data_IF_700833919870
#
_entry.id   IF_700833919870
#
_cell.length_a   1.000
_cell.length_b   1.000
_cell.length_c   1.000
_cell.angle_alpha   90.00
_cell.angle_beta   90.00
_cell.angle_gamma   90.00
#
_symmetry.space_group_name_H-M   'P 1'
#
loop_
_entity.id
_entity.type
_entity.pdbx_description
1 polymer ?
#
# COMPACT_ATOMS: atom_id res chain seq x y z
N UNK A 1 -28.81 0.26 -5.65
CA UNK A 1 -28.12 0.36 -4.28
C UNK A 1 -26.81 0.24 -5.34
N UNK A 2 -25.81 1.04 -5.57
CA UNK A 2 -24.70 0.57 -6.69
C UNK A 2 -23.53 0.01 -5.31
N UNK A 3 -22.96 -1.35 -5.81
CA UNK A 3 -22.37 -2.37 -4.96
C UNK A 3 -20.82 -2.09 -5.51
N UNK A 4 -20.14 -2.06 -4.10
CA UNK A 4 -18.51 -1.94 -3.97
C UNK A 4 -17.86 -2.75 -4.38
N UNK A 5 -17.38 -3.11 -5.56
CA UNK A 5 -16.67 -4.02 -6.30
C UNK A 5 -14.77 -3.82 -5.85
N UNK A 6 -14.58 -5.13 -5.45
CA UNK A 6 -13.31 -5.11 -5.03
C UNK A 6 -12.33 -6.28 -5.78
N UNK A 7 -11.24 -6.36 -6.70
CA UNK A 7 -10.77 -6.97 -7.41
C UNK A 7 -9.03 -6.82 -7.61
N UNK A 8 -8.99 -7.88 -8.11
CA UNK A 8 -7.42 -7.75 -8.72
C UNK A 8 -7.47 -6.92 -9.50
N UNK A 9 -5.83 -6.17 -9.63
CA UNK A 9 -6.06 -5.30 -10.97
C UNK A 9 -5.29 -6.34 -11.95
N UNK A 10 -5.59 -5.79 -13.25
CA UNK A 10 -4.69 -6.69 -14.67
C UNK A 10 -4.06 -5.21 -15.36
N UNK A 11 -3.16 -5.40 -15.96
CA UNK A 11 -2.29 -4.60 -17.29
C UNK A 11 -3.40 -3.77 -18.01
N UNK A 12 -4.51 -3.74 -18.16
CA UNK A 12 -5.33 -2.56 -18.47
C UNK A 12 -5.88 -1.79 -18.19
N UNK A 13 -6.05 -2.01 -15.99
CA UNK A 13 -6.09 -1.02 -15.28
C UNK A 13 -4.83 0.03 -15.21
N UNK A 14 -3.93 -0.04 -15.81
CA UNK A 14 -2.22 0.27 -15.06
C UNK A 14 -2.74 2.04 -15.48
N UNK A 15 -3.23 2.60 -17.05
CA UNK A 15 -3.45 3.67 -17.04
C UNK A 15 -4.35 4.44 -15.96
N UNK A 16 -5.58 3.59 -15.32
CA UNK A 16 -6.65 4.16 -15.05
C UNK A 16 -5.98 4.52 -13.20
N UNK A 17 -5.11 3.17 -12.95
CA UNK A 17 -4.39 3.96 -11.57
C UNK A 17 -3.50 4.75 -11.55
N UNK A 18 -3.11 4.77 -12.37
CA UNK A 18 -1.57 5.78 -12.80
C UNK A 18 -2.08 7.27 -12.91
N UNK A 19 -3.45 7.29 -12.99
CA UNK A 19 -3.95 8.64 -13.33
C UNK A 19 -5.02 9.35 -11.94
N UNK A 20 -5.41 8.17 -11.25
CA UNK A 20 -6.08 8.67 -9.98
C UNK A 20 -4.86 8.75 -8.94
N UNK A 21 -3.40 7.44 -8.73
CA UNK A 21 -2.43 8.19 -7.74
C UNK A 21 -1.54 9.81 -7.98
N UNK A 22 -2.01 10.13 -9.32
CA UNK A 22 -1.22 11.01 -9.96
C UNK A 22 -2.11 12.53 -9.49
N UNK A 23 -3.41 12.40 -9.48
CA UNK A 23 -4.37 13.08 -9.21
C UNK A 23 -5.06 13.23 -7.69
N UNK A 24 -4.96 12.00 -7.35
CA UNK A 24 -5.93 12.20 -5.69
C UNK A 24 -4.70 11.59 -4.65
N UNK A 25 -3.63 11.40 -5.01
CA UNK A 25 -2.30 10.88 -4.36
C UNK A 25 -1.69 11.80 -3.63
N UNK A 26 -1.34 13.01 -4.41
CA UNK A 26 -0.61 14.13 -3.39
C UNK A 26 -1.11 14.87 -2.28
N UNK A 27 0.00 15.12 -1.38
CA UNK A 27 -0.52 15.34 -0.03
C UNK A 27 0.79 15.95 0.25
N UNK A 28 1.07 16.56 1.25
CA UNK A 28 2.23 17.16 2.13
C UNK A 28 3.26 15.71 2.60
N UNK A 29 2.44 14.61 2.68
CA UNK A 29 3.21 13.73 3.54
C UNK A 29 3.80 12.69 2.42
N UNK A 30 3.38 12.75 1.02
CA UNK A 30 3.80 11.71 0.17
C UNK A 30 4.78 12.46 -0.97
N UNK A 31 5.69 11.26 -1.24
CA UNK A 31 6.55 11.85 -2.61
C UNK A 31 6.70 10.87 -3.48
N UNK A 32 5.90 11.25 -4.67
CA UNK A 32 5.16 10.62 -5.66
C UNK A 32 5.52 11.43 -7.33
N UNK A 33 7.09 10.84 -7.22
CA UNK A 33 7.73 11.65 -9.12
C UNK A 33 6.94 10.45 -10.00
N UNK A 34 6.23 11.17 -10.94
CA UNK A 34 5.42 10.46 -12.00
C UNK A 34 6.42 9.39 -12.33
N UNK A 35 7.46 9.36 -13.27
CA UNK A 35 8.38 8.43 -14.01
C UNK A 35 8.15 7.26 -12.96
N UNK A 36 8.66 7.56 -11.59
CA UNK A 36 8.59 6.38 -10.52
C UNK A 36 7.30 5.40 -10.63
N UNK A 37 6.30 6.22 -10.38
CA UNK A 37 5.16 5.55 -10.17
C UNK A 37 4.04 4.82 -10.91
N UNK A 38 4.89 5.28 -12.16
CA UNK A 38 4.40 4.75 -13.56
C UNK A 38 4.87 3.52 -13.82
N UNK A 39 6.55 3.43 -13.64
CA UNK A 39 7.37 2.23 -13.92
C UNK A 39 7.02 1.45 -12.76
N UNK A 40 6.83 1.61 -11.41
CA UNK A 40 5.89 0.34 -10.83
C UNK A 40 4.65 -0.18 -10.75
N UNK A 41 3.57 0.75 -11.53
CA UNK A 41 2.55 0.32 -11.94
C UNK A 41 2.50 -0.43 -12.98
N UNK A 42 3.27 -0.35 -13.82
CA UNK A 42 3.78 -0.97 -15.34
C UNK A 42 4.25 -2.38 -14.70
N UNK A 43 4.63 -2.44 -13.72
CA UNK A 43 5.05 -4.02 -12.80
C UNK A 43 3.92 -4.89 -13.10
N UNK A 44 2.96 -4.48 -13.02
CA UNK A 44 1.73 -4.80 -12.74
C UNK A 44 1.01 -6.12 -14.36
N UNK A 45 1.47 -5.42 -15.09
CA UNK A 45 1.65 -5.95 -16.46
C UNK A 45 2.46 -8.08 -16.22
N UNK A 46 3.57 -7.51 -15.92
CA UNK A 46 4.44 -8.81 -15.77
C UNK A 46 4.82 -9.38 -14.22
N UNK A 47 3.47 -9.19 -12.91
CA UNK A 47 3.48 -9.94 -12.08
C UNK A 47 4.77 -9.33 -10.91
N UNK A 48 5.45 -8.46 -11.08
CA UNK A 48 6.75 -7.88 -10.58
C UNK A 48 5.95 -6.68 -9.30
N UNK A 49 4.32 -6.10 -9.60
CA UNK A 49 3.52 -5.53 -8.66
C UNK A 49 2.55 -6.23 -9.10
N UNK A 50 2.08 -6.34 -7.55
CA UNK A 50 0.34 -6.33 -7.78
C UNK A 50 -0.31 -5.18 -7.45
N UNK A 51 -1.68 -5.77 -7.54
CA UNK A 51 -3.02 -4.57 -6.86
C UNK A 51 -3.80 -5.07 -6.61
N UNK A 52 -4.40 -4.30 -5.77
CA UNK A 52 -6.55 -4.71 -5.60
C UNK A 52 -6.63 -3.01 -5.79
N UNK A 53 -8.22 -3.32 -6.28
CA UNK A 53 -8.71 -2.02 -6.47
C UNK A 53 -10.09 -2.05 -6.37
N UNK A 54 -11.09 -0.68 -6.15
CA UNK A 54 -12.38 -0.93 -6.13
C UNK A 54 -12.99 0.16 -6.66
N UNK A 55 -13.40 -0.45 -7.25
CA UNK A 55 -14.68 0.08 -8.47
C UNK A 55 -16.15 0.11 -7.98
N UNK A 56 -16.76 1.47 -8.06
CA UNK A 56 -18.32 1.00 -8.06
C UNK A 56 -18.63 1.84 -9.01
N UNK A 57 -19.40 0.97 -10.01
CA UNK A 57 -20.38 1.64 -11.46
C UNK A 57 -19.10 1.79 -12.38
N UNK A 58 -18.14 1.16 -12.49
CA UNK A 58 -17.36 0.66 -13.21
C UNK A 58 -16.03 2.21 -12.83
N UNK A 59 -16.63 2.90 -12.07
CA UNK A 59 -15.22 4.19 -11.66
C UNK A 59 -14.70 3.27 -10.35
N UNK A 60 -13.43 3.72 -10.74
CA UNK A 60 -11.85 3.58 -9.90
C UNK A 60 -12.06 3.90 -8.84
N UNK A 61 -12.63 3.54 -7.85
CA UNK A 61 -12.49 4.33 -5.96
C UNK A 61 -11.15 4.50 -5.60
N UNK A 62 -10.16 4.07 -5.74
CA UNK A 62 -8.84 3.70 -5.10
C UNK A 62 -8.27 1.98 -5.30
N UNK A 63 -7.10 2.11 -4.88
CA UNK A 63 -6.44 1.26 -4.65
C UNK A 63 -5.22 0.44 -4.02
N UNK A 64 -4.77 -0.30 -3.80
CA UNK A 64 -3.33 -0.77 -2.60
C UNK A 64 -2.36 -1.76 -3.41
N UNK A 65 -0.70 -1.14 -3.82
CA UNK A 65 -0.18 -1.79 -4.57
C UNK A 65 0.77 -2.31 -3.43
N UNK A 66 1.53 -3.77 -3.76
CA UNK A 66 1.99 -4.42 -2.92
C UNK A 66 3.31 -5.15 -4.23
N UNK A 67 4.44 -5.52 -3.76
CA UNK A 67 5.17 -6.83 -4.26
C UNK A 67 5.72 -7.77 -2.97
N UNK A 68 5.96 -8.73 -3.48
CA UNK A 68 6.67 -9.82 -2.92
C UNK A 68 8.51 -9.15 -2.75
N UNK A 69 9.02 -9.24 -1.91
CA UNK A 69 10.31 -8.80 -1.38
C UNK A 69 11.11 -9.05 -0.13
N UNK A 70 12.80 -9.11 -0.10
CA UNK A 70 13.14 -9.15 0.83
C UNK A 70 13.76 -8.38 1.34
N UNK A 71 13.41 -6.74 1.66
CA UNK A 71 14.07 -5.74 1.39
C UNK A 71 13.94 -5.22 2.95
N UNK A 72 13.36 -6.59 4.07
CA UNK A 72 12.74 -5.60 5.14
C UNK A 72 13.22 -6.94 5.95
N UNK A 73 14.17 -7.80 5.86
CA UNK A 73 15.36 -8.55 5.86
C UNK A 73 15.33 -8.88 7.45
N UNK A 74 16.20 -7.86 8.08
CA UNK A 74 16.50 -7.23 8.89
C UNK A 74 15.53 -7.23 9.90
N UNK A 75 14.29 -7.02 9.65
CA UNK A 75 13.20 -7.20 10.87
C UNK A 75 12.11 -8.26 10.70
N UNK A 76 12.51 -9.65 9.91
CA UNK A 76 12.13 -10.52 10.20
C UNK A 76 11.68 -11.46 11.49
N UNK A 77 11.22 -12.18 11.84
CA UNK A 77 11.39 -13.05 12.87
C UNK A 77 12.33 -13.86 12.50
N UNK A 78 13.09 -14.35 14.00
CA UNK A 78 14.34 -15.69 13.39
C UNK A 78 13.71 -16.84 12.75
N UNK A 79 12.12 -17.23 13.00
CA UNK A 79 11.80 -18.62 12.40
C UNK A 79 11.29 -18.12 11.19
N UNK A 80 11.43 -17.22 10.64
CA UNK A 80 11.08 -16.79 9.10
C UNK A 80 12.08 -15.89 8.53
N UNK A 81 12.97 -16.08 8.79
CA UNK A 81 14.64 -15.48 8.40
C UNK A 81 14.84 -15.98 6.84
N UNK A 82 15.17 -14.88 5.73
CA UNK A 82 15.28 -15.46 4.89
C UNK A 82 14.10 -15.88 4.22
N UNK A 83 12.91 -15.63 4.53
CA UNK A 83 11.48 -16.36 3.80
C UNK A 83 11.28 -14.37 3.07
N UNK A 84 10.56 -14.80 1.93
CA UNK A 84 9.79 -13.81 1.21
C UNK A 84 8.71 -13.10 1.73
N UNK A 85 8.67 -11.80 1.94
CA UNK A 85 7.47 -10.97 2.87
C UNK A 85 7.26 -10.51 1.35
N UNK A 86 5.33 -9.34 2.03
CA UNK A 86 5.28 -8.27 1.45
C UNK A 86 5.67 -7.15 1.68
N UNK A 87 5.50 -6.10 0.72
CA UNK A 87 5.23 -5.09 0.95
C UNK A 87 4.41 -4.03 0.73
N UNK A 88 3.66 -3.28 1.13
CA UNK A 88 3.08 -2.30 0.64
C UNK A 88 3.58 -0.98 -0.12
N UNK A 89 3.09 -0.81 -1.46
CA UNK A 89 4.18 0.18 -2.17
C UNK A 89 3.11 1.62 -1.64
N UNK A 90 2.13 1.28 -2.23
CA UNK A 90 1.23 2.78 -2.30
C UNK A 90 -0.30 2.30 -2.29
N UNK A 91 -0.93 3.26 -1.17
CA UNK A 91 -2.54 3.01 -1.27
C UNK A 91 -2.84 4.22 -1.30
N UNK A 92 -3.93 4.73 -1.90
CA UNK A 92 -4.37 6.09 -2.71
C UNK A 92 -6.03 5.43 -2.49
N UNK A 93 -6.96 6.50 -2.23
CA UNK A 93 -8.19 6.59 -2.63
C UNK A 93 -8.44 8.02 -2.69
N UNK A 94 -10.10 8.09 -4.13
CA UNK A 94 -10.39 9.35 -4.51
C UNK A 94 -10.85 10.06 -3.63
N UNK A 95 -10.65 11.18 -3.52
CA UNK A 95 -10.74 12.34 -2.70
C UNK A 95 -12.40 12.29 -2.05
N UNK A 96 -13.16 12.13 -3.02
CA UNK A 96 -14.92 12.55 -2.78
C UNK A 96 -15.10 11.06 -1.89
N UNK A 97 -14.46 9.93 -1.97
CA UNK A 97 -14.36 9.15 -1.02
C UNK A 97 -13.60 8.79 0.73
N UNK A 98 -12.89 9.85 0.84
CA UNK A 98 -12.28 10.18 2.19
C UNK A 98 -12.66 9.94 3.07
N UNK A 99 -12.52 8.92 4.38
CA UNK A 99 -13.53 8.73 5.43
C UNK A 99 -14.65 7.74 5.57
N UNK A 100 -14.76 6.87 4.03
CA UNK A 100 -15.54 5.47 3.72
C UNK A 100 -14.96 4.14 4.62
N UNK A 101 -13.87 4.15 4.42
CA UNK A 101 -13.07 3.17 4.79
C UNK A 101 -12.18 2.06 3.83
N UNK A 102 -12.61 2.79 2.62
CA UNK A 102 -12.29 2.58 1.13
C UNK A 102 -10.70 1.85 1.54
N UNK A 103 -9.86 2.53 2.04
CA UNK A 103 -8.34 2.56 2.28
C UNK A 103 -7.78 1.40 2.85
N UNK A 104 -8.87 0.95 4.41
CA UNK A 104 -8.60 0.09 5.21
C UNK A 104 -9.03 -1.32 4.53
N UNK A 105 -10.19 -1.34 4.27
CA UNK A 105 -10.74 -2.62 3.44
C UNK A 105 -9.80 -3.27 2.11
N UNK A 106 -8.98 -1.97 1.26
CA UNK A 106 -8.22 -2.48 0.47
C UNK A 106 -7.01 -3.07 0.83
N UNK A 107 -6.36 -2.11 1.44
CA UNK A 107 -5.40 -2.87 2.30
C UNK A 107 -5.44 -4.12 3.49
N UNK A 108 -6.40 -4.59 4.03
CA UNK A 108 -7.14 -6.15 3.93
C UNK A 108 -7.10 -6.97 3.11
N UNK A 109 -7.70 -6.41 2.21
CA UNK A 109 -7.25 -7.53 0.78
C UNK A 109 -6.38 -8.42 0.36
N UNK A 110 -5.39 -7.21 0.34
CA UNK A 110 -3.65 -6.59 0.04
C UNK A 110 -3.29 -7.82 1.03
N UNK A 111 -3.29 -8.03 1.84
CA UNK A 111 -2.98 -8.45 3.08
C UNK A 111 -2.82 -10.31 3.16
N UNK A 112 -4.82 -10.39 2.25
CA UNK A 112 -5.32 -11.70 2.68
C UNK A 112 -4.72 -12.29 1.26
N UNK A 113 -4.66 -11.54 0.29
CA UNK A 113 -4.02 -11.96 -0.90
C UNK A 113 -2.28 -11.89 -0.71
N UNK A 114 -1.67 -11.60 0.08
CA UNK A 114 -0.26 -12.34 0.52
C UNK A 114 -0.27 -13.64 1.15
N UNK A 115 -1.23 -13.50 1.89
CA UNK A 115 -1.50 -14.76 3.24
C UNK A 115 -2.05 -16.23 2.09
N UNK A 116 -2.36 -15.54 1.33
CA UNK A 116 -3.04 -16.76 0.11
C UNK A 116 -1.57 -17.12 -0.39
N UNK A 117 -1.02 -16.36 -0.58
CA UNK A 117 0.95 -16.24 -1.32
C UNK A 117 1.89 -17.23 -0.76
N UNK A 118 1.45 -17.42 0.24
CA UNK A 118 2.19 -17.81 1.44
C UNK A 118 2.91 -16.68 1.82
N UNK A 119 2.24 -15.53 2.03
CA UNK A 119 3.85 -14.77 2.42
C UNK A 119 2.70 -14.37 3.81
N UNK A 120 3.73 -14.78 5.36
CA UNK A 120 3.63 -14.73 6.19
C UNK A 120 3.76 -13.01 7.25
N UNK A 121 4.41 -12.17 6.69
CA UNK A 121 4.91 -11.37 7.05
C UNK A 121 4.46 -9.73 6.33
N UNK A 122 3.77 -8.90 6.33
CA UNK A 122 3.68 -7.96 5.22
C UNK A 122 3.88 -6.40 6.16
N UNK A 123 4.68 -5.69 5.08
CA UNK A 123 5.29 -4.45 6.14
C UNK A 123 4.98 -3.38 5.47
N UNK A 124 4.09 -1.97 5.62
CA UNK A 124 4.24 -0.99 5.10
C UNK A 124 4.55 0.34 5.62
N UNK A 125 4.70 1.31 5.29
CA UNK A 125 5.30 2.96 6.10
C UNK A 125 4.43 3.82 5.74
N UNK A 126 4.79 5.17 6.14
CA UNK A 126 3.99 6.19 6.09
C UNK A 126 4.88 7.49 6.63
N UNK A 127 4.70 8.43 6.55
CA UNK A 127 5.26 9.53 7.43
C UNK A 127 4.86 9.72 8.29
N UNK A 128 6.09 9.79 9.51
CA UNK A 128 5.57 9.83 10.56
C UNK A 128 4.49 10.91 11.11
N UNK A 129 3.83 11.74 10.45
CA UNK A 129 3.14 12.78 10.36
C UNK A 129 1.35 12.62 10.14
N UNK A 130 1.79 11.58 8.82
CA UNK A 130 0.30 11.18 8.51
C UNK A 130 -0.71 10.53 9.40
N UNK A 131 -1.50 11.18 10.18
CA UNK A 131 -2.27 10.54 10.96
C UNK A 131 -3.71 9.65 9.70
N UNK A 132 -4.02 10.45 9.19
CA UNK A 132 -4.72 9.35 7.99
C UNK A 132 -4.02 8.37 7.88
N UNK A 133 -2.98 8.16 7.15
CA UNK A 133 -2.49 6.53 7.13
C UNK A 133 -2.19 5.99 8.52
N UNK A 134 -2.01 7.01 9.63
CA UNK A 134 -1.35 6.05 10.80
C UNK A 134 -3.40 4.95 11.33
N UNK A 135 -4.29 6.14 10.80
CA UNK A 135 -5.69 5.89 11.55
C UNK A 135 -5.65 4.21 10.51
N UNK A 136 -5.84 4.60 8.82
CA UNK A 136 -5.53 3.48 8.08
C UNK A 136 -4.76 2.18 8.15
N UNK A 137 -4.02 2.32 8.82
CA UNK A 137 -3.08 1.31 8.85
C UNK A 137 -3.30 0.44 10.22
N UNK A 138 -3.88 1.45 11.23
CA UNK A 138 -3.99 0.35 12.39
C UNK A 138 -5.23 0.17 12.49
N UNK A 139 -6.04 0.57 11.63
CA UNK A 139 -7.98 -0.09 11.19
C UNK A 139 -7.14 -1.19 10.48
N UNK A 140 -6.89 -1.37 9.74
CA UNK A 140 -6.13 -2.85 9.10
C UNK A 140 -5.60 -3.58 9.74
N UNK A 141 -5.29 -3.64 11.19
CA UNK A 141 -4.65 -4.20 12.05
C UNK A 141 -2.41 -4.19 12.15
N UNK A 142 -2.16 -3.17 11.20
CA UNK A 142 -0.58 -3.45 11.40
C UNK A 142 -0.45 -2.43 12.71
N UNK A 143 0.87 -2.81 13.18
CA UNK A 143 1.72 -2.60 14.27
C UNK A 143 2.42 -1.89 14.45
N UNK A 144 3.21 -0.76 14.67
CA UNK A 144 4.23 0.15 14.34
C UNK A 144 5.74 -0.40 14.67
N UNK A 145 6.57 -0.64 14.55
CA UNK A 145 8.24 -1.06 14.43
C UNK A 145 8.78 -0.37 14.87
N UNK A 146 9.39 0.73 14.35
CA UNK A 146 10.28 1.74 14.58
C UNK A 146 9.62 2.91 13.60
N UNK A 147 10.60 4.08 14.08
CA UNK A 147 10.25 5.49 13.31
C UNK A 147 12.10 6.10 12.74
N UNK A 148 12.15 6.30 11.67
CA UNK A 148 13.47 6.33 11.47
C UNK A 148 13.69 8.01 10.44
N UNK A 149 14.95 8.38 10.50
CA UNK A 149 15.07 9.77 9.78
C UNK A 149 15.26 9.24 8.27
N UNK A 150 14.33 9.79 7.32
CA UNK A 150 13.74 9.32 5.89
C UNK A 150 13.92 10.75 4.96
N UNK A 151 14.72 11.64 4.99
CA UNK A 151 14.48 12.75 4.12
C UNK A 151 14.57 12.62 2.87
N UNK A 152 15.23 11.49 1.90
CA UNK A 152 15.03 11.64 0.50
C UNK A 152 13.96 11.37 0.15
N UNK A 153 12.95 10.66 0.89
CA UNK A 153 11.54 9.63 0.45
C UNK A 153 10.33 11.06 1.60
N UNK A 154 10.61 11.25 2.62
CA UNK A 154 9.68 12.36 3.38
C UNK A 154 10.60 13.78 3.29
N UNK A 155 10.35 14.34 1.67
CA UNK A 155 11.15 15.67 2.16
C UNK A 155 10.29 16.84 2.75
N UNK A 156 9.04 16.70 3.67
CA UNK A 156 8.54 17.67 4.19
C UNK A 156 8.32 17.21 5.77
N UNK A 157 8.00 18.44 6.84
CA UNK A 157 7.65 18.25 8.00
C UNK A 157 9.10 17.37 9.25
N UNK A 158 8.67 16.35 9.46
CA UNK A 158 9.80 16.09 10.30
C UNK A 158 10.94 15.18 9.38
N UNK A 159 10.67 14.94 8.24
CA UNK A 159 11.47 14.27 7.38
C UNK A 159 11.60 12.10 7.63
N UNK A 160 10.90 11.96 8.63
CA UNK A 160 10.83 10.28 9.23
C UNK A 160 9.87 9.88 8.64
N UNK A 161 10.18 8.33 8.09
CA UNK A 161 9.03 7.59 8.03
C UNK A 161 8.82 6.47 9.39
N UNK A 162 7.73 5.78 9.53
CA UNK A 162 7.45 4.99 9.93
C UNK A 162 6.87 3.77 9.57
N UNK A 163 7.77 2.77 10.01
CA UNK A 163 7.30 1.30 9.14
C UNK A 163 6.79 0.65 10.31
N UNK A 164 5.68 -0.14 9.83
CA UNK A 164 4.44 -0.75 10.37
C UNK A 164 4.86 -2.21 10.34
N UNK A 165 3.70 -3.32 10.86
CA UNK A 165 4.29 -4.59 10.04
C UNK A 165 2.79 -5.23 10.45
N UNK A 166 2.73 -6.03 9.68
CA UNK A 166 1.23 -7.32 10.05
C UNK A 166 1.71 -8.70 9.86
N UNK A 167 1.77 -9.14 10.95
CA UNK A 167 2.00 -11.36 10.76
C UNK A 167 0.98 -11.95 10.87
N UNK A 168 1.01 -12.85 10.19
CA UNK A 168 0.23 -13.81 10.37
C UNK A 168 0.70 -14.65 11.94
N UNK A 169 -0.56 -14.49 12.86
CA UNK A 169 -0.58 -15.27 13.85
C UNK A 169 -0.51 -17.21 13.20
N UNK A 170 0.54 -17.49 13.80
CA UNK A 170 0.43 -19.26 13.91
C UNK A 170 -0.07 -19.67 14.81
#
# INVERSE_FOLDING_TARGET
>A
MSELVIRQAVAEDIEALCALILEHGPNPWNHLPEVEVRQHLQGIATNATLAVLAEEQGLLLGFVSYRLTQDFADHQPAARAGQVHGYICEAVVHRDCAGLGIGAHLLTEAVQDLWRRNVCDVYIDRHEENAASAGMMRKAGFSELLTYADPARRPHGSGRSTLCCLRVRQ
#
